data_IF_672539837660
#
_entry.id   IF_672539837660
#
_cell.length_a   1.000
_cell.length_b   1.000
_cell.length_c   1.000
_cell.angle_alpha   90.00
_cell.angle_beta   90.00
_cell.angle_gamma   90.00
#
_symmetry.space_group_name_H-M   'P 1'
#
loop_
_entity.id
_entity.type
_entity.pdbx_description
1 polymer ?
#
# COMPACT_ATOMS: atom_id res chain seq x y z
N UNK A 1 12.09 -7.68 14.36
CA UNK A 1 11.33 -7.17 13.80
C UNK A 1 11.32 -7.87 12.57
N UNK A 2 10.18 -8.10 12.05
CA UNK A 2 9.63 -8.66 10.47
C UNK A 2 8.86 -7.50 10.06
N UNK A 3 8.97 -7.01 8.44
CA UNK A 3 8.49 -6.27 7.11
C UNK A 3 7.50 -7.25 7.11
N UNK A 4 6.29 -6.66 6.82
CA UNK A 4 4.69 -6.99 6.05
C UNK A 4 4.65 -6.31 4.98
N UNK A 5 5.77 -6.58 3.65
CA UNK A 5 5.11 -5.21 2.61
C UNK A 5 4.29 -5.65 1.76
N UNK A 6 3.32 -4.33 1.58
CA UNK A 6 2.02 -3.89 1.22
C UNK A 6 3.02 -3.81 -0.51
N UNK A 7 3.48 -4.05 -1.22
CA UNK A 7 3.92 -3.94 -3.58
C UNK A 7 2.88 -3.73 -3.69
N UNK A 8 2.51 -2.90 -4.37
CA UNK A 8 2.05 -2.33 -5.38
C UNK A 8 1.51 -3.94 -6.98
N UNK A 9 0.69 -3.64 -8.42
CA UNK A 9 0.31 -4.34 -8.70
C UNK A 9 1.71 -4.90 -9.69
N UNK A 10 1.84 -5.89 -9.75
CA UNK A 10 3.30 -6.48 -10.55
C UNK A 10 2.86 -6.42 -12.09
N UNK A 11 2.30 -5.24 -12.47
CA UNK A 11 2.19 -5.43 -13.87
C UNK A 11 3.56 -5.16 -14.72
N UNK A 12 3.76 -6.31 -15.89
CA UNK A 12 4.97 -5.70 -16.68
C UNK A 12 5.03 -4.38 -17.39
N UNK A 13 6.12 -4.06 -17.19
CA UNK A 13 6.58 -2.81 -17.73
C UNK A 13 6.40 -1.37 -17.45
N UNK A 14 5.52 -1.68 -16.24
CA UNK A 14 5.50 -0.48 -15.09
C UNK A 14 6.56 -0.10 -14.06
N UNK A 15 6.55 0.75 -13.81
CA UNK A 15 7.87 1.46 -12.79
C UNK A 15 7.41 0.57 -11.53
N UNK A 16 6.29 0.05 -10.93
CA UNK A 16 5.44 -0.46 -10.29
C UNK A 16 6.58 -1.86 -9.39
N UNK A 17 7.02 -2.39 -10.71
CA UNK A 17 7.55 -3.62 -10.52
C UNK A 17 9.11 -3.07 -10.14
N UNK A 18 9.52 -2.44 -10.95
CA UNK A 18 10.79 -2.21 -10.65
C UNK A 18 11.22 -1.19 -9.12
N UNK A 19 10.03 -0.57 -8.87
CA UNK A 19 9.92 -0.55 -7.19
C UNK A 19 9.88 -1.49 -6.05
N UNK A 20 9.06 -2.34 -6.20
CA UNK A 20 9.17 -3.76 -5.62
C UNK A 20 10.16 -4.20 -5.41
N UNK A 21 10.82 -4.74 -6.98
CA UNK A 21 12.03 -5.57 -6.77
C UNK A 21 13.36 -4.54 -6.02
N UNK A 22 13.64 -3.28 -5.88
CA UNK A 22 14.37 -2.37 -5.44
C UNK A 22 14.37 -2.32 -4.05
N UNK A 23 13.39 -2.17 -3.72
CA UNK A 23 12.70 -2.66 -2.13
C UNK A 23 13.27 -3.63 -1.60
N UNK A 24 12.80 -4.91 -2.45
CA UNK A 24 13.21 -6.53 -2.04
C UNK A 24 14.75 -6.65 -2.25
N UNK A 25 15.04 -5.86 -3.11
CA UNK A 25 16.69 -6.30 -2.86
C UNK A 25 17.65 -5.85 -2.00
N UNK A 26 17.23 -3.98 -1.31
CA UNK A 26 17.44 -3.55 -0.18
C UNK A 26 17.20 -4.07 0.78
N UNK A 27 15.99 -4.73 1.22
CA UNK A 27 15.80 -5.74 2.41
C UNK A 27 16.55 -6.85 2.54
N UNK A 28 17.04 -7.93 1.44
CA UNK A 28 17.94 -8.45 1.35
C UNK A 28 19.13 -8.28 1.77
N UNK A 29 19.73 -7.31 0.70
CA UNK A 29 21.05 -6.62 1.22
C UNK A 29 21.18 -6.04 2.78
N UNK A 30 20.78 -5.54 3.38
CA UNK A 30 20.53 -4.99 4.80
C UNK A 30 20.27 -6.27 5.62
N UNK A 31 20.02 -7.68 5.47
CA UNK A 31 19.53 -8.34 5.95
C UNK A 31 18.12 -7.98 6.59
N UNK A 32 17.42 -7.64 6.68
CA UNK A 32 15.87 -7.24 7.02
C UNK A 32 15.01 -8.23 6.32
N UNK A 33 14.24 -8.76 7.28
CA UNK A 33 13.27 -10.16 7.57
C UNK A 33 12.13 -9.28 6.79
N UNK A 34 11.62 -9.69 5.79
CA UNK A 34 10.70 -9.28 5.14
C UNK A 34 9.33 -10.51 4.68
N UNK A 35 8.13 -10.21 4.57
CA UNK A 35 7.23 -10.94 4.15
C UNK A 35 6.37 -10.06 2.98
N UNK A 36 6.37 -10.41 1.44
CA UNK A 36 5.78 -9.78 0.57
C UNK A 36 4.19 -10.48 1.05
N UNK A 37 3.16 -9.53 1.17
CA UNK A 37 1.66 -9.75 1.55
C UNK A 37 1.30 -9.89 -0.01
N UNK A 38 0.55 -10.96 -0.34
CA UNK A 38 -0.08 -11.53 -1.88
C UNK A 38 -1.02 -10.73 -1.73
N UNK A 39 -1.23 -10.26 -3.38
CA UNK A 39 -2.74 -9.73 -3.95
C UNK A 39 -3.01 -10.60 -4.94
N UNK A 40 -3.41 -10.56 -5.24
CA UNK A 40 -4.61 -11.49 -6.74
C UNK A 40 -4.37 -10.15 -8.37
N UNK A 41 -4.02 -10.24 -9.23
CA UNK A 41 -4.16 -9.55 -10.76
C UNK A 41 -5.25 -10.23 -11.19
N UNK A 42 -5.98 -9.01 -11.68
CA UNK A 42 -7.23 -9.19 -12.61
C UNK A 42 -6.43 -10.22 -14.00
N UNK A 43 -7.03 -10.85 -14.65
CA UNK A 43 -6.33 -11.53 -16.28
C UNK A 43 -6.00 -10.11 -17.05
N UNK A 44 -5.01 -9.95 -17.28
CA UNK A 44 -4.44 -8.75 -18.02
C UNK A 44 -4.58 -9.27 -19.76
N UNK A 45 -4.92 -9.88 -20.13
CA UNK A 45 -5.29 -10.19 -21.44
C UNK A 45 -5.53 -8.70 -22.47
N UNK A 46 -5.93 -7.81 -21.33
CA UNK A 46 -6.24 -6.32 -22.09
C UNK A 46 -5.10 -5.60 -21.44
N UNK A 47 -3.98 -5.37 -22.14
CA UNK A 47 -2.55 -5.26 -21.70
C UNK A 47 -3.03 -3.54 -21.76
N UNK A 48 -2.42 -2.81 -20.84
CA UNK A 48 -2.92 -1.21 -20.28
C UNK A 48 -2.59 -0.58 -21.55
N UNK A 49 -3.42 -0.03 -22.18
CA UNK A 49 -3.62 1.22 -23.70
C UNK A 49 -2.74 1.81 -24.17
N UNK A 50 -1.39 2.21 -24.41
CA UNK A 50 -0.94 3.21 -24.33
C UNK A 50 -1.48 4.43 -24.19
N UNK A 51 -0.97 5.16 -23.32
CA UNK A 51 -1.42 6.97 -23.09
C UNK A 51 -2.36 6.67 -21.81
N UNK A 52 -2.88 5.36 -21.13
CA UNK A 52 -3.24 4.83 -19.30
C UNK A 52 -2.30 4.91 -19.12
N UNK A 53 -2.55 6.01 -17.88
CA UNK A 53 -1.24 5.98 -16.61
C UNK A 53 -1.66 5.01 -15.50
N UNK A 54 -2.60 4.68 -15.85
CA UNK A 54 -3.56 3.27 -14.69
C UNK A 54 -4.53 2.59 -14.83
N UNK A 55 -4.38 1.47 -14.94
CA UNK A 55 -5.77 0.82 -14.64
C UNK A 55 -6.34 0.87 -13.17
N UNK A 56 -7.28 1.40 -13.10
CA UNK A 56 -7.95 1.64 -11.73
C UNK A 56 -8.46 0.30 -11.66
N UNK A 57 -8.78 -0.38 -12.09
CA UNK A 57 -9.88 -1.44 -11.93
C UNK A 57 -8.81 -2.94 -11.18
N UNK A 58 -7.94 -3.00 -11.76
CA UNK A 58 -6.79 -3.66 -11.58
C UNK A 58 -5.96 -3.53 -10.24
N UNK A 59 -5.70 -2.19 -10.16
CA UNK A 59 -5.14 -1.79 -9.34
C UNK A 59 -6.00 -1.57 -7.66
N UNK A 60 -7.45 -1.36 -7.92
CA UNK A 60 -8.17 -1.95 -6.89
C UNK A 60 -8.58 -3.18 -6.65
N UNK A 61 -8.69 -3.79 -7.76
CA UNK A 61 -8.90 -5.66 -7.41
C UNK A 61 -7.12 -6.13 -6.63
N UNK A 62 -6.20 -5.83 -7.19
CA UNK A 62 -4.90 -5.86 -6.63
C UNK A 62 -4.81 -5.47 -5.06
N UNK A 63 -4.85 -4.27 -4.61
CA UNK A 63 -4.96 -3.82 -3.34
C UNK A 63 -5.85 -4.17 -2.41
N UNK A 64 -7.21 -4.21 -3.02
CA UNK A 64 -8.18 -4.68 -1.84
C UNK A 64 -7.94 -6.31 -1.64
N UNK A 65 -7.23 -7.06 -2.66
CA UNK A 65 -7.42 -8.48 -2.44
C UNK A 65 -5.94 -8.40 -1.24
N UNK A 66 -5.35 -8.04 -1.43
CA UNK A 66 -4.16 -8.14 -1.05
C UNK A 66 -4.14 -7.57 0.61
N UNK A 67 -4.93 -6.37 0.58
CA UNK A 67 -5.68 -6.15 2.17
C UNK A 67 -6.07 -6.88 2.89
N UNK A 68 -6.96 -7.46 2.32
CA UNK A 68 -7.53 -8.80 2.64
C UNK A 68 -6.76 -10.05 3.23
N UNK A 69 -5.71 -9.92 2.35
CA UNK A 69 -4.94 -10.92 2.89
C UNK A 69 -4.23 -10.48 4.60
N UNK A 70 -3.91 -9.23 4.09
CA UNK A 70 -3.28 -8.80 5.76
C UNK A 70 -4.13 -8.89 6.77
N UNK A 71 -5.32 -8.01 6.53
CA UNK A 71 -6.73 -8.37 7.91
C UNK A 71 -6.40 -9.96 8.21
N UNK A 72 -6.47 -10.71 7.39
CA UNK A 72 -6.55 -12.50 7.62
C UNK A 72 -5.07 -12.95 8.47
N UNK A 73 -3.93 -11.84 8.48
CA UNK A 73 -2.76 -12.46 8.99
C UNK A 73 -2.18 -11.55 10.15
N UNK A 74 -3.23 -10.61 10.37
CA UNK A 74 -3.33 -9.86 11.16
C UNK A 74 -3.93 -10.53 12.08
N UNK A 75 -5.66 -11.17 11.59
CA UNK A 75 -6.80 -11.87 12.52
C UNK A 75 -5.46 -13.24 13.18
N UNK A 76 -4.89 -13.67 12.25
CA UNK A 76 -4.13 -15.35 12.68
C UNK A 76 -2.90 -14.84 13.99
N UNK A 77 -2.80 -13.35 14.34
CA UNK A 77 -1.92 -13.20 14.88
C UNK A 77 -0.06 -13.82 14.66
N UNK A 78 -0.06 -13.34 13.29
CA UNK A 78 1.30 -13.42 12.07
C UNK A 78 1.82 -11.86 12.25
N UNK A 79 1.23 -11.02 13.12
CA UNK A 79 1.67 -9.47 12.28
C UNK A 79 1.39 -9.48 13.87
N UNK A 80 2.44 -9.00 14.42
CA UNK A 80 2.64 -8.07 15.82
C UNK A 80 3.25 -6.94 16.26
N UNK A 81 3.08 -6.52 17.40
CA UNK A 81 3.75 -5.37 17.69
C UNK A 81 5.32 -4.98 17.47
N UNK A 82 5.61 -6.06 17.49
CA UNK A 82 7.41 -5.94 17.03
C UNK A 82 7.68 -5.80 15.60
N UNK A 83 6.56 -6.23 14.76
CA UNK A 83 6.69 -6.16 13.62
C UNK A 83 5.60 -4.37 12.92
N UNK A 84 6.49 -4.40 11.50
CA UNK A 84 5.99 -2.99 10.94
C UNK A 84 5.31 -3.77 9.60
N UNK A 85 4.25 -2.82 9.49
CA UNK A 85 3.48 -2.81 7.98
C UNK A 85 4.14 -1.75 7.17
N UNK A 86 4.48 -1.98 6.17
CA UNK A 86 4.98 -0.99 4.15
C UNK A 86 4.12 -1.21 3.76
N UNK A 87 3.14 -0.06 3.40
CA UNK A 87 2.65 0.14 1.75
C UNK A 87 3.83 1.18 0.80
N UNK A 88 3.74 0.28 -0.12
CA UNK A 88 4.69 0.84 -0.95
C UNK A 88 4.08 2.03 -1.73
N UNK A 89 2.59 2.00 -1.50
CA UNK A 89 2.35 3.38 -1.95
C UNK A 89 1.00 3.67 -1.04
N UNK A 90 0.81 4.96 -0.26
CA UNK A 90 -0.09 5.40 0.76
C UNK A 90 -1.66 5.26 0.25
N UNK A 91 -2.13 5.27 -1.32
CA UNK A 91 -2.78 5.50 -1.65
C UNK A 91 -3.23 4.17 -2.02
N UNK A 92 -3.36 2.96 -1.36
CA UNK A 92 -3.25 1.44 -1.58
C UNK A 92 -4.46 1.23 -1.23
N UNK A 93 -5.79 0.67 -2.15
CA UNK A 93 -7.11 0.34 -1.63
C UNK A 93 -7.47 -0.27 -0.99
N UNK A 94 -8.55 -0.08 -0.12
CA UNK A 94 -8.27 -1.12 1.06
C UNK A 94 -7.77 -0.45 2.19
N UNK A 95 -6.45 0.56 2.27
CA UNK A 95 -6.48 1.01 3.52
C UNK A 95 -7.59 1.84 4.15
N UNK A 96 -7.95 2.60 3.88
CA UNK A 96 -9.06 3.44 4.08
C UNK A 96 -9.88 2.31 5.40
N UNK A 97 -10.10 1.26 5.44
CA UNK A 97 -10.37 0.32 6.71
C UNK A 97 -9.30 -0.04 7.60
N UNK A 98 -7.81 0.52 7.77
CA UNK A 98 -6.98 0.32 8.75
C UNK A 98 -6.90 0.83 9.60
N UNK A 99 -7.30 2.25 9.51
CA UNK A 99 -7.43 2.70 11.33
C UNK A 99 -8.11 2.23 12.04
N UNK A 100 -9.64 1.62 11.08
CA UNK A 100 -10.64 1.15 12.23
C UNK A 100 -10.01 -0.33 12.82
N UNK A 101 -9.47 -1.24 11.90
CA UNK A 101 -9.30 -2.35 12.24
C UNK A 101 -8.02 -1.77 13.71
N UNK A 102 -7.08 -0.96 13.70
CA UNK A 102 -6.22 -0.75 14.48
C UNK A 102 -6.54 -0.04 15.83
N UNK A 103 -8.10 1.02 15.46
CA UNK A 103 -8.43 1.42 16.85
C UNK A 103 -9.00 0.31 17.75
N UNK A 104 -9.76 -0.76 17.42
CA UNK A 104 -10.31 -1.76 17.96
C UNK A 104 -8.72 -2.76 18.59
N UNK A 105 -7.82 -2.86 18.14
CA UNK A 105 -6.80 -3.13 18.94
C UNK A 105 -6.24 -2.29 19.77
N UNK A 106 -5.75 -2.80 21.74
CA UNK A 106 -4.91 -2.32 22.38
C UNK A 106 -4.00 -1.55 21.68
N UNK A 107 -3.67 -0.67 22.23
CA UNK A 107 -1.79 0.16 21.74
C UNK A 107 -1.06 -0.81 21.35
N UNK A 108 -0.69 -1.67 22.69
CA UNK A 108 0.43 -2.46 22.71
C UNK A 108 0.64 -3.42 22.10
N UNK A 109 -0.47 -4.00 20.87
CA UNK A 109 -0.45 -5.16 20.30
C UNK A 109 -0.32 -4.44 18.72
N UNK A 110 -0.72 -2.80 18.50
CA UNK A 110 0.01 -2.53 17.51
C UNK A 110 0.97 -2.57 16.29
N UNK A 111 1.27 -3.01 15.62
CA UNK A 111 2.56 -2.94 14.55
C UNK A 111 2.74 -1.69 14.25
N UNK A 112 3.58 -1.40 13.82
CA UNK A 112 4.43 0.00 13.17
C UNK A 112 4.01 0.53 11.90
N UNK A 113 3.32 1.07 11.59
CA UNK A 113 3.01 1.48 9.61
C UNK A 113 3.55 2.48 9.22
N UNK A 114 4.40 2.08 7.81
CA UNK A 114 4.98 3.07 7.30
C UNK A 114 4.55 3.09 5.81
N UNK A 115 3.71 4.67 5.67
CA UNK A 115 3.86 4.78 4.07
C UNK A 115 4.25 5.55 3.60
N UNK A 116 4.75 5.06 2.20
CA UNK A 116 5.41 6.25 1.34
C UNK A 116 4.65 6.91 0.39
N UNK A 117 4.62 8.09 0.13
CA UNK A 117 4.21 9.40 -0.52
C UNK A 117 4.70 9.49 -1.83
N UNK A 118 3.46 8.67 -2.61
CA UNK A 118 4.19 8.46 -4.27
C UNK A 118 3.79 9.58 -5.19
N UNK A 119 2.39 10.61 -4.55
CA UNK A 119 1.47 11.42 -5.01
C UNK A 119 0.69 11.96 -3.98
N UNK A 120 0.90 13.05 -3.93
CA UNK A 120 0.03 14.49 -3.49
C UNK A 120 -0.72 15.10 -4.02
N UNK A 121 -2.08 15.43 -2.98
CA UNK A 121 -3.17 16.00 -3.21
C UNK A 121 -2.66 18.10 -3.79
N UNK A 122 -1.73 18.09 -3.19
CA UNK A 122 -1.05 19.58 -3.22
C UNK A 122 -0.20 19.63 -4.78
N UNK A 123 0.30 18.90 -5.24
CA UNK A 123 0.61 18.88 -6.73
C UNK A 123 -0.13 19.24 -7.81
N UNK A 124 -0.25 20.25 -8.65
CA UNK A 124 -1.42 20.39 -9.65
C UNK A 124 -0.99 19.60 -10.70
N UNK A 125 0.28 19.34 -11.02
CA UNK A 125 0.75 18.64 -12.02
C UNK A 125 0.67 17.13 -11.70
N UNK A 126 -0.24 16.79 -10.79
CA UNK A 126 -0.36 15.22 -10.45
C UNK A 126 -1.47 14.75 -11.14
N UNK A 127 -1.66 13.35 -11.41
CA UNK A 127 -2.50 13.04 -12.43
C UNK A 127 -4.18 13.06 -11.55
N UNK A 128 -4.16 13.03 -10.14
CA UNK A 128 -5.37 12.76 -9.82
C UNK A 128 -5.93 14.52 -9.57
N UNK A 129 -4.99 15.56 -9.73
CA UNK A 129 -5.43 16.66 -10.47
C UNK A 129 -5.84 16.96 -11.76
N UNK A 130 -5.63 16.51 -12.88
CA UNK A 130 -5.63 16.14 -13.57
C UNK A 130 -7.10 14.93 -14.06
N UNK A 131 -7.32 14.17 -13.33
CA UNK A 131 -8.49 13.62 -12.73
C UNK A 131 -9.95 13.99 -12.12
N UNK A 132 -9.64 15.29 -11.64
CA UNK A 132 -10.37 16.15 -10.96
C UNK A 132 -10.77 15.17 -9.58
N UNK A 133 -9.55 14.27 -8.77
CA UNK A 133 -9.75 13.51 -7.84
C UNK A 133 -8.82 14.50 -6.44
N UNK A 134 -8.26 15.51 -6.41
CA UNK A 134 -7.77 16.36 -5.85
C UNK A 134 -8.23 16.65 -4.58
N UNK A 135 -9.60 16.64 -4.33
CA UNK A 135 -10.31 16.62 -3.11
C UNK A 135 -10.36 15.02 -2.47
N UNK A 136 -10.78 14.53 -2.86
CA UNK A 136 -11.03 12.94 -2.36
C UNK A 136 -8.90 12.08 -1.88
N UNK A 137 -7.95 12.69 -2.40
CA UNK A 137 -6.99 12.68 -2.30
C UNK A 137 -6.61 13.35 -1.08
N UNK A 138 -7.06 14.61 -1.12
CA UNK A 138 -6.71 15.43 0.63
C UNK A 138 -7.40 14.79 1.40
N UNK A 139 -8.58 14.04 1.24
CA UNK A 139 -9.56 13.62 2.45
C UNK A 139 -8.30 11.97 2.91
N UNK A 140 -7.96 11.47 1.65
CA UNK A 140 -7.58 10.24 2.16
C UNK A 140 -6.08 10.36 2.94
N UNK A 141 -5.41 11.36 2.23
CA UNK A 141 -4.21 11.77 3.17
C UNK A 141 -4.39 12.12 4.27
N UNK A 142 -5.91 12.90 5.00
CA UNK A 142 -6.17 13.43 6.17
C UNK A 142 -5.47 12.39 6.63
N UNK A 143 -6.89 10.87 6.45
CA UNK A 143 -7.35 9.46 6.91
C UNK A 143 -6.08 8.57 7.36
N UNK A 144 -4.87 9.22 6.36
CA UNK A 144 -3.32 8.27 6.36
C UNK A 144 -2.83 9.21 7.54
N UNK A 145 -3.28 9.89 7.68
CA UNK A 145 -2.25 10.68 9.26
C UNK A 145 -3.08 10.39 10.27
N UNK A 146 -4.11 10.23 10.76
CA UNK A 146 -4.96 9.38 11.51
C UNK A 146 -4.36 8.21 12.34
N UNK A 147 -4.00 7.88 10.80
CA UNK A 147 -3.55 5.88 11.26
C UNK A 147 -2.64 6.11 12.68
N UNK A 148 -2.62 5.00 14.11
CA UNK A 148 -2.31 4.84 15.03
C UNK A 148 -0.68 4.66 14.41
N UNK A 149 0.45 4.90 14.56
CA UNK A 149 1.77 4.58 14.85
C UNK A 149 2.50 4.50 13.23
N UNK A 150 1.55 5.98 12.64
CA UNK A 150 1.78 5.92 11.23
C UNK A 150 3.11 6.30 10.75
N UNK A 151 4.09 6.06 9.96
CA UNK A 151 5.37 6.90 9.58
C UNK A 151 4.65 7.26 8.11
N UNK A 152 4.97 8.68 7.74
CA UNK A 152 4.75 8.48 6.48
C UNK A 152 6.33 9.14 5.46
N UNK A 153 6.59 8.76 4.71
CA UNK A 153 7.84 8.63 3.73
C UNK A 153 8.19 9.61 2.74
#
# INVERSE_FOLDING_TARGET
MKIFYMGLEPYEGRYTLQLQDWTERAYKKRGVEYVVVPGTTIDDSKAIVTGQVLDAHGRSYFGMSQFMNLVQMMKAGEITKDDAIFFEDMFQPGMESLPYILMQSPEEYRPKIYLRCLAQAVDPDDFVHVWGMAKWMSLYEQMCNEIPNVNIL
#
